data_IF_604399636889
#
_entry.id   IF_604399636889
#
_cell.length_a   1.000
_cell.length_b   1.000
_cell.length_c   1.000
_cell.angle_alpha   90.00
_cell.angle_beta   90.00
_cell.angle_gamma   90.00
#
_symmetry.space_group_name_H-M   'P 1'
#
loop_
_entity.id
_entity.type
_entity.pdbx_description
1 polymer ?
#
# COMPACT_ATOMS: atom_id res chain seq x y z
N UNK A 1 -31.62 51.93 18.28
CA UNK A 1 -31.88 50.76 17.67
C UNK A 1 -31.65 50.60 15.90
N UNK A 2 -32.64 51.40 15.30
CA UNK A 2 -32.34 51.50 14.07
C UNK A 2 -31.08 51.41 13.91
N UNK A 3 -30.20 52.41 13.85
CA UNK A 3 -28.85 52.73 13.19
C UNK A 3 -27.55 51.65 13.75
N UNK A 4 -28.23 50.82 15.42
CA UNK A 4 -27.23 49.73 15.11
C UNK A 4 -27.53 48.53 14.74
N UNK A 5 -28.72 48.20 14.24
CA UNK A 5 -29.15 46.59 13.33
C UNK A 5 -28.59 47.08 12.31
N UNK A 6 -28.37 48.62 11.59
CA UNK A 6 -27.84 48.27 9.90
C UNK A 6 -26.22 48.15 10.41
N UNK A 7 -25.53 49.18 11.11
CA UNK A 7 -24.30 48.95 11.79
C UNK A 7 -24.11 47.69 11.77
N UNK A 8 -24.86 46.51 12.31
CA UNK A 8 -23.90 45.45 13.17
C UNK A 8 -24.41 44.14 11.67
N UNK A 9 -25.54 44.97 10.38
CA UNK A 9 -25.68 44.09 9.51
C UNK A 9 -24.40 44.40 8.17
N UNK A 10 -24.30 45.59 8.55
CA UNK A 10 -23.14 45.79 7.44
C UNK A 10 -21.61 45.12 7.54
N UNK A 11 -21.69 45.03 9.43
CA UNK A 11 -20.47 44.51 9.06
C UNK A 11 -20.40 43.11 9.27
N UNK A 12 -21.81 42.36 9.21
CA UNK A 12 -22.01 41.14 9.37
C UNK A 12 -21.39 40.58 8.00
N UNK A 13 -21.88 41.72 6.50
CA UNK A 13 -21.97 41.32 5.31
C UNK A 13 -20.30 41.56 4.83
N UNK A 14 -19.72 42.66 5.60
CA UNK A 14 -18.13 42.84 5.53
C UNK A 14 -17.81 41.76 5.78
N UNK A 15 -17.94 41.05 6.73
CA UNK A 15 -17.10 39.68 7.57
C UNK A 15 -17.73 38.54 6.20
N UNK A 16 -18.63 38.47 6.46
CA UNK A 16 -19.14 37.48 5.25
C UNK A 16 -18.29 37.74 3.64
N UNK A 17 -18.58 39.17 3.08
CA UNK A 17 -17.64 39.77 1.79
C UNK A 17 -15.79 38.93 2.10
N UNK A 18 -15.35 39.08 3.29
CA UNK A 18 -13.90 38.93 3.85
C UNK A 18 -13.67 37.39 4.02
N UNK A 19 -14.52 36.74 4.08
CA UNK A 19 -14.70 35.08 4.14
C UNK A 19 -14.53 34.46 3.11
N UNK A 20 -15.32 35.19 2.17
CA UNK A 20 -15.94 34.78 0.57
C UNK A 20 -14.81 34.71 -0.30
N UNK A 21 -13.93 36.17 0.23
CA UNK A 21 -12.65 36.36 -0.72
C UNK A 21 -11.44 35.73 -0.56
N UNK A 22 -11.14 35.26 1.08
CA UNK A 22 -10.30 34.40 1.02
C UNK A 22 -10.18 32.89 0.92
N UNK A 23 -11.72 32.59 0.88
CA UNK A 23 -11.96 31.42 0.50
C UNK A 23 -11.90 31.23 -1.63
N UNK A 24 -12.12 32.21 -1.87
CA UNK A 24 -12.02 32.23 -3.31
C UNK A 24 -10.46 32.40 -3.70
N UNK A 25 -9.39 32.98 -2.85
CA UNK A 25 -8.23 33.50 -3.12
C UNK A 25 -7.51 32.18 -3.49
N UNK A 26 -7.76 31.42 -2.32
CA UNK A 26 -6.97 30.10 -2.50
C UNK A 26 -5.59 30.02 -1.70
N UNK A 27 -5.54 30.99 -0.98
CA UNK A 27 -4.13 31.20 -0.17
C UNK A 27 -3.88 30.70 0.89
N UNK A 28 -4.70 29.72 1.23
CA UNK A 28 -5.10 28.63 2.06
C UNK A 28 -4.69 27.17 1.64
N UNK A 29 -3.45 26.80 1.60
CA UNK A 29 -2.87 25.51 1.14
C UNK A 29 -2.95 24.65 2.48
N UNK A 30 -4.35 23.85 1.29
CA UNK A 30 -5.07 22.23 1.90
C UNK A 30 -4.19 21.31 2.08
N UNK A 31 -2.57 21.19 1.43
CA UNK A 31 -2.00 20.16 1.05
C UNK A 31 -1.93 19.83 3.13
N UNK A 32 -1.69 17.97 3.12
CA UNK A 32 -1.44 17.04 4.34
C UNK A 32 -0.20 17.83 5.16
N UNK A 33 0.95 18.15 4.13
CA UNK A 33 2.14 18.13 4.56
C UNK A 33 2.62 20.05 4.95
N UNK A 34 1.44 21.27 4.89
CA UNK A 34 0.78 22.19 5.12
C UNK A 34 0.29 22.09 6.69
N UNK A 35 1.18 22.05 7.90
CA UNK A 35 0.42 21.62 9.18
C UNK A 35 -0.03 23.30 9.45
N UNK A 36 -1.60 22.86 9.96
CA UNK A 36 -2.12 23.76 10.53
C UNK A 36 -1.46 25.11 11.57
N UNK A 37 -1.56 26.18 11.47
CA UNK A 37 -0.73 27.21 12.38
C UNK A 37 -1.23 27.18 14.33
N UNK A 38 -0.42 26.95 15.15
CA UNK A 38 -0.76 26.18 16.13
C UNK A 38 -2.02 26.82 17.14
N UNK A 39 -2.46 27.76 16.91
CA UNK A 39 -4.22 27.86 17.49
C UNK A 39 -5.13 27.40 16.64
N UNK A 40 -4.78 27.41 15.03
CA UNK A 40 -5.85 26.27 13.97
C UNK A 40 -5.81 25.20 14.51
N UNK A 41 -4.44 24.63 14.96
CA UNK A 41 -4.64 22.85 14.90
C UNK A 41 -5.07 22.93 16.74
N UNK A 42 -4.51 23.94 17.23
CA UNK A 42 -4.84 23.63 18.58
C UNK A 42 -7.06 24.05 18.65
N UNK A 43 -7.36 24.35 18.32
CA UNK A 43 -8.84 24.52 18.05
C UNK A 43 -9.26 23.39 17.55
N UNK A 44 -8.77 22.92 16.16
CA UNK A 44 -9.10 21.95 15.58
C UNK A 44 -9.52 20.46 16.26
N UNK A 45 -8.20 20.12 16.88
CA UNK A 45 -7.86 18.81 18.33
C UNK A 45 -8.57 19.03 19.28
N UNK A 46 -9.00 20.27 20.58
CA UNK A 46 -9.72 20.64 21.13
C UNK A 46 -11.88 19.95 20.39
N UNK A 47 -11.94 20.49 19.54
CA UNK A 47 -13.44 20.49 18.84
C UNK A 47 -13.64 18.41 18.26
N UNK A 48 -12.18 18.21 18.01
CA UNK A 48 -12.03 16.79 17.65
C UNK A 48 -12.53 16.18 18.96
N UNK A 49 -11.58 16.43 19.75
CA UNK A 49 -11.70 15.75 21.61
C UNK A 49 -12.75 15.62 22.50
N UNK A 50 -13.24 16.77 22.04
CA UNK A 50 -14.97 17.30 22.65
C UNK A 50 -15.65 16.46 21.57
N UNK A 51 -16.12 16.53 20.67
CA UNK A 51 -16.93 15.69 19.79
C UNK A 51 -16.80 14.41 19.99
N UNK A 52 -15.87 13.44 20.15
CA UNK A 52 -15.82 12.48 20.84
C UNK A 52 -16.25 11.95 21.70
N UNK A 53 -15.67 12.42 22.58
CA UNK A 53 -16.08 12.50 23.94
C UNK A 53 -17.68 13.15 24.11
N UNK A 54 -18.71 13.61 23.98
CA UNK A 54 -19.67 13.97 23.56
C UNK A 54 -20.45 12.15 22.70
N UNK A 55 -20.02 11.83 22.08
CA UNK A 55 -20.62 11.31 20.94
C UNK A 55 -20.73 9.48 21.48
N UNK A 56 -19.31 9.30 22.56
CA UNK A 56 -19.15 7.89 23.08
C UNK A 56 -19.79 8.06 24.63
N UNK A 57 -20.38 9.02 25.08
CA UNK A 57 -20.41 9.12 26.57
C UNK A 57 -21.58 7.94 26.68
N UNK A 58 -22.67 7.59 26.01
CA UNK A 58 -23.37 6.77 26.28
C UNK A 58 -23.42 5.01 25.62
N UNK A 59 -22.42 5.15 24.85
CA UNK A 59 -21.99 3.80 23.96
C UNK A 59 -21.86 2.97 25.41
N UNK A 60 -22.29 1.89 25.28
CA UNK A 60 -22.38 0.55 26.30
C UNK A 60 -20.93 -0.33 25.78
N UNK A 61 -20.29 -0.26 26.69
CA UNK A 61 -19.41 -1.39 26.53
C UNK A 61 -19.53 -2.82 26.90
N UNK A 62 -19.26 -3.91 25.85
CA UNK A 62 -19.57 -5.28 26.28
C UNK A 62 -18.13 -5.89 26.93
N UNK A 63 -18.61 -7.06 27.16
CA UNK A 63 -17.23 -8.05 28.14
C UNK A 63 -16.27 -8.06 26.88
N UNK A 64 -14.88 -7.33 27.10
CA UNK A 64 -13.70 -7.17 26.20
C UNK A 64 -12.24 -8.01 26.62
N UNK A 65 -13.15 -9.00 27.75
CA UNK A 65 -12.26 -10.01 27.96
C UNK A 65 -12.57 -11.31 27.20
N UNK A 66 -13.43 -11.52 26.64
CA UNK A 66 -13.41 -12.57 24.98
C UNK A 66 -11.83 -13.02 25.00
N UNK A 67 -11.72 -14.30 24.69
CA UNK A 67 -10.56 -14.56 24.25
C UNK A 67 -10.80 -14.86 22.33
N UNK A 68 -12.00 -15.21 22.38
CA UNK A 68 -12.31 -14.90 20.70
C UNK A 68 -12.52 -13.73 19.88
N UNK A 69 -13.15 -12.79 20.64
CA UNK A 69 -13.31 -11.64 20.25
C UNK A 69 -12.07 -11.27 20.14
N UNK A 70 -11.01 -10.96 21.17
CA UNK A 70 -9.48 -10.48 20.98
C UNK A 70 -8.76 -11.25 20.21
N UNK A 71 -9.08 -12.53 20.18
CA UNK A 71 -8.45 -13.08 18.74
C UNK A 71 -9.00 -12.36 17.56
N UNK A 72 -10.08 -12.35 17.10
CA UNK A 72 -10.91 -11.69 15.81
C UNK A 72 -10.29 -10.59 15.61
N UNK A 73 -10.38 -9.78 16.72
CA UNK A 73 -9.18 -8.56 16.32
C UNK A 73 -7.98 -7.86 16.52
N UNK A 74 -7.25 -9.30 16.51
CA UNK A 74 -6.05 -9.21 16.21
C UNK A 74 -5.44 -9.45 14.82
N UNK A 75 -6.39 -10.12 14.43
CA UNK A 75 -6.42 -10.19 12.52
C UNK A 75 -6.92 -8.83 11.79
N UNK A 76 -8.09 -8.27 12.76
CA UNK A 76 -8.62 -6.89 11.89
C UNK A 76 -7.84 -6.26 12.28
N UNK A 77 -6.79 -5.90 13.39
CA UNK A 77 -6.19 -4.72 13.90
C UNK A 77 -5.02 -5.02 12.70
N UNK A 78 -4.39 -6.34 12.46
CA UNK A 78 -3.05 -6.26 11.42
C UNK A 78 -3.64 -5.97 10.24
N UNK A 79 -4.44 -6.44 9.64
CA UNK A 79 -5.08 -6.33 8.14
C UNK A 79 -5.11 -4.58 8.04
N UNK A 80 -6.10 -3.98 8.91
CA UNK A 80 -6.30 -2.70 8.54
C UNK A 80 -5.75 -1.49 9.21
N UNK A 81 -4.84 -1.95 10.32
CA UNK A 81 -4.69 -0.70 11.35
C UNK A 81 -3.13 -0.76 11.15
N UNK A 82 -2.34 -1.59 11.02
CA UNK A 82 -0.93 -1.62 11.20
C UNK A 82 -0.21 -0.42 10.29
N UNK A 83 -0.92 -0.25 8.65
CA UNK A 83 -0.31 0.84 8.53
C UNK A 83 -0.17 2.01 8.31
N UNK A 84 -1.50 2.15 9.51
CA UNK A 84 -1.06 3.62 10.20
C UNK A 84 -0.80 3.69 11.03
N UNK A 85 -1.04 2.71 12.29
CA UNK A 85 -1.22 2.89 13.39
C UNK A 85 -0.31 2.30 14.04
N UNK A 86 0.95 1.20 13.28
CA UNK A 86 1.93 0.62 14.02
C UNK A 86 1.43 -0.69 14.81
N UNK A 87 2.40 -2.11 14.11
CA UNK A 87 2.11 -2.89 15.23
C UNK A 87 3.32 -2.45 16.62
N UNK A 88 3.52 -3.89 17.54
CA UNK A 88 4.69 -3.57 18.23
C UNK A 88 5.89 -3.98 17.66
N UNK A 89 6.69 -2.87 17.61
CA UNK A 89 8.05 -3.29 17.40
C UNK A 89 8.25 -3.10 16.03
N UNK A 90 6.88 -2.60 14.96
CA UNK A 90 7.04 -2.22 14.11
C UNK A 90 7.99 -0.56 13.63
N UNK A 91 8.42 -0.47 12.91
CA UNK A 91 9.03 0.74 12.40
C UNK A 91 8.31 1.71 11.83
N UNK A 92 8.71 2.94 11.81
CA UNK A 92 7.56 3.82 10.85
C UNK A 92 7.96 3.40 9.60
N UNK A 93 6.62 3.80 9.00
CA UNK A 93 6.71 3.43 7.42
C UNK A 93 6.66 4.75 6.75
N UNK A 94 6.21 4.26 5.11
CA UNK A 94 6.57 5.52 4.29
C UNK A 94 5.45 6.44 4.49
N UNK A 95 4.04 5.85 4.97
CA UNK A 95 2.83 6.62 4.52
C UNK A 95 2.70 7.47 5.77
N UNK A 96 3.25 6.59 6.52
CA UNK A 96 3.11 7.89 8.23
C UNK A 96 3.56 9.08 8.39
N UNK A 97 4.45 9.85 7.51
CA UNK A 97 5.09 11.04 7.76
C UNK A 97 4.14 12.00 6.91
N UNK A 98 3.58 11.67 5.54
CA UNK A 98 2.25 12.18 5.13
C UNK A 98 1.35 12.08 5.57
N UNK A 99 1.17 11.77 6.62
CA UNK A 99 -1.06 11.48 7.43
C UNK A 99 -0.53 12.69 8.56
N UNK A 100 -2.09 13.73 7.91
CA UNK A 100 -2.18 14.70 9.14
C UNK A 100 -3.77 14.37 9.24
N UNK A 101 -3.88 14.28 10.75
CA UNK A 101 -2.76 14.85 11.89
C UNK A 101 -2.53 12.95 11.49
N UNK A 102 -1.31 13.01 12.20
CA UNK A 102 -0.39 11.94 13.02
C UNK A 102 -0.99 10.80 13.27
N UNK A 103 -1.15 9.63 12.82
CA UNK A 103 -2.10 8.34 13.71
C UNK A 103 -0.84 8.27 14.83
N UNK A 104 -2.22 8.44 16.09
CA UNK A 104 -0.96 7.60 17.21
C UNK A 104 -0.35 5.89 16.99
N UNK A 105 0.37 5.92 17.69
CA UNK A 105 0.84 4.36 17.96
C UNK A 105 0.38 3.08 19.26
N UNK A 106 -0.92 3.45 18.50
CA UNK A 106 -1.72 2.01 19.58
C UNK A 106 -1.45 1.27 20.34
N UNK A 107 0.29 0.70 19.92
CA UNK A 107 0.78 0.03 21.21
C UNK A 107 1.35 0.48 22.12
N UNK A 108 1.43 1.90 22.48
CA UNK A 108 1.85 2.95 23.46
C UNK A 108 1.14 3.00 24.38
N UNK A 109 -0.48 3.09 24.25
CA UNK A 109 -1.29 3.32 25.27
C UNK A 109 -2.52 2.55 24.88
N UNK A 110 -3.12 2.62 26.29
CA UNK A 110 -4.91 1.96 25.85
C UNK A 110 -5.61 2.76 25.66
N UNK A 111 -6.44 3.15 24.39
CA UNK A 111 -7.60 3.52 24.58
C UNK A 111 -8.98 3.47 25.38
N UNK A 112 -9.54 4.65 25.60
CA UNK A 112 -10.97 4.79 26.38
C UNK A 112 -11.63 3.61 25.12
N UNK A 113 -12.23 2.36 25.53
CA UNK A 113 -13.08 1.83 24.80
C UNK A 113 -14.50 2.10 24.23
N UNK A 114 -14.92 3.16 24.63
CA UNK A 114 -16.06 3.85 23.82
C UNK A 114 -16.09 5.14 23.12
N UNK A 115 -14.20 6.02 23.41
CA UNK A 115 -13.86 6.69 22.11
C UNK A 115 -13.39 5.44 21.10
N UNK A 116 -12.67 4.94 21.29
CA UNK A 116 -11.98 3.62 20.62
C UNK A 116 -13.47 2.98 19.84
N UNK A 117 -14.24 2.70 19.62
CA UNK A 117 -15.35 2.06 19.40
C UNK A 117 -15.93 2.96 17.90
N UNK A 118 -15.86 4.47 19.05
CA UNK A 118 -16.77 5.72 17.94
C UNK A 118 -15.97 6.02 16.97
N UNK A 119 -14.55 6.17 17.09
CA UNK A 119 -13.54 6.37 16.23
C UNK A 119 -13.71 5.49 15.41
N UNK A 120 -13.17 4.21 15.49
CA UNK A 120 -13.20 3.01 14.73
C UNK A 120 -14.47 3.02 13.70
N UNK A 121 -15.77 3.37 14.42
CA UNK A 121 -17.09 3.73 13.29
C UNK A 121 -17.21 4.39 12.65
N UNK A 122 -16.71 5.40 13.27
CA UNK A 122 -16.91 6.49 12.40
C UNK A 122 -16.13 7.60 11.43
N UNK A 123 -14.57 7.00 11.80
CA UNK A 123 -13.50 7.58 11.46
C UNK A 123 -13.13 8.97 12.23
N UNK A 124 -12.34 10.03 11.23
CA UNK A 124 -12.06 11.63 11.67
C UNK A 124 -12.21 11.84 10.31
N UNK A 125 -12.92 12.87 10.29
CA UNK A 125 -13.08 13.41 9.32
C UNK A 125 -12.04 14.66 8.97
N UNK A 126 -11.51 14.58 7.46
CA UNK A 126 -10.35 15.02 7.25
C UNK A 126 -9.38 14.76 7.74
N UNK A 127 -9.25 13.75 7.92
CA UNK A 127 -8.18 12.84 8.13
C UNK A 127 -8.07 11.37 6.92
N UNK A 128 -6.52 10.61 7.15
CA UNK A 128 -6.87 9.85 6.43
C UNK A 128 -7.64 8.58 7.20
N UNK A 129 -7.97 8.67 8.45
CA UNK A 129 -8.62 7.60 9.40
C UNK A 129 -10.11 6.93 8.65
N UNK A 130 -10.61 6.17 7.60
CA UNK A 130 -12.02 5.75 7.53
C UNK A 130 -13.12 5.61 8.87
N UNK A 131 -14.67 5.60 8.19
CA UNK A 131 -15.55 5.12 8.87
C UNK A 131 -15.89 3.28 8.98
N UNK A 132 -15.36 3.06 9.50
CA UNK A 132 -15.07 1.20 9.39
C UNK A 132 -16.72 0.79 9.34
N UNK A 133 -17.59 1.41 9.91
CA UNK A 133 -18.87 1.41 10.28
C UNK A 133 -19.73 1.05 9.06
N UNK A 134 -19.18 1.59 7.48
CA UNK A 134 -19.96 1.46 6.67
C UNK A 134 -19.91 -0.11 5.93
N UNK A 135 -18.88 -0.88 6.66
CA UNK A 135 -18.18 -2.04 6.11
C UNK A 135 -18.28 -3.19 7.27
N UNK A 136 -18.32 -2.77 8.34
CA UNK A 136 -18.25 -3.75 9.62
C UNK A 136 -19.73 -3.61 10.39
N UNK A 137 -20.20 -4.59 11.07
CA UNK A 137 -21.00 -4.40 12.06
C UNK A 137 -19.93 -4.06 13.57
N UNK A 138 -20.90 -3.69 14.20
CA UNK A 138 -20.65 -3.29 15.64
C UNK A 138 -19.79 -4.39 16.50
N UNK A 139 -20.17 -5.84 16.34
CA UNK A 139 -19.59 -6.79 16.70
C UNK A 139 -18.19 -6.91 16.46
N UNK A 140 -17.51 -6.91 15.03
CA UNK A 140 -16.22 -6.62 14.75
C UNK A 140 -16.05 -5.70 15.11
N UNK A 141 -16.12 -4.22 14.98
CA UNK A 141 -16.15 -3.25 15.86
C UNK A 141 -15.24 -3.00 17.42
N UNK A 142 -16.01 -4.07 17.84
CA UNK A 142 -15.75 -4.33 19.27
C UNK A 142 -14.94 -5.47 19.49
N UNK A 143 -13.99 -6.78 18.48
CA UNK A 143 -13.22 -7.15 18.16
C UNK A 143 -12.21 -6.37 18.44
N UNK A 144 -11.89 -5.44 17.55
CA UNK A 144 -10.83 -4.30 17.48
C UNK A 144 -10.45 -3.74 18.49
N UNK A 145 -11.75 -3.08 19.06
CA UNK A 145 -11.36 -2.53 20.12
C UNK A 145 -11.11 -3.57 22.45
N UNK A 146 -11.39 -4.22 22.06
CA UNK A 146 -11.44 -5.72 22.38
C UNK A 146 -9.61 -5.62 22.57
N UNK A 147 -8.95 -6.10 21.05
CA UNK A 147 -8.06 -6.46 20.74
C UNK A 147 -6.62 -4.87 21.32
N UNK A 148 -7.20 -3.80 21.24
CA UNK A 148 -5.92 -2.67 21.62
C UNK A 148 -6.28 -2.64 23.10
N UNK A 149 -7.21 -3.16 24.01
CA UNK A 149 -7.14 -3.15 25.62
C UNK A 149 -6.05 -3.98 25.76
N UNK A 150 -5.37 -4.76 25.21
CA UNK A 150 -4.31 -5.88 25.26
C UNK A 150 -3.06 -5.63 24.73
N UNK A 151 -3.05 -4.83 23.34
CA UNK A 151 -2.20 -4.50 22.97
C UNK A 151 -0.95 -3.69 23.28
N UNK A 152 -1.01 -3.09 24.23
CA UNK A 152 0.13 -2.19 24.62
C UNK A 152 0.43 -3.00 25.54
N UNK A 153 0.49 -4.28 25.59
CA UNK A 153 1.11 -4.91 26.73
C UNK A 153 2.14 -6.48 25.86
N UNK A 154 1.93 -6.19 24.90
CA UNK A 154 2.35 -7.10 23.80
C UNK A 154 3.62 -7.36 23.54
N UNK A 155 4.39 -7.92 23.44
CA UNK A 155 5.47 -8.02 23.05
C UNK A 155 5.20 -8.48 20.99
N UNK A 156 6.51 -8.29 20.59
CA UNK A 156 5.89 -8.12 19.19
C UNK A 156 6.01 -9.84 18.80
N UNK A 157 6.83 -10.38 19.59
CA UNK A 157 6.68 -12.11 19.39
C UNK A 157 5.29 -12.19 19.65
N UNK A 158 4.76 -11.82 20.80
CA UNK A 158 3.22 -12.02 21.09
C UNK A 158 2.25 -11.60 20.40
N UNK A 159 2.60 -10.44 19.31
CA UNK A 159 1.30 -9.94 18.72
C UNK A 159 1.73 -11.23 17.31
N UNK A 160 2.96 -11.15 16.88
CA UNK A 160 2.92 -12.09 15.48
C UNK A 160 2.46 -13.61 15.86
N UNK A 161 2.30 -14.04 16.83
CA UNK A 161 1.85 -15.40 17.79
C UNK A 161 0.06 -15.21 17.66
N UNK A 162 -0.37 -14.27 17.86
CA UNK A 162 -1.75 -14.16 18.12
C UNK A 162 -2.53 -14.19 16.49
N UNK A 163 -1.68 -12.58 15.89
CA UNK A 163 -1.95 -12.68 14.77
C UNK A 163 -2.22 -14.18 13.52
N UNK A 164 -0.97 -14.55 13.87
CA UNK A 164 -1.04 -15.55 12.89
C UNK A 164 -2.02 -16.82 13.31
N UNK A 165 -2.55 -16.78 14.39
CA UNK A 165 -3.86 -17.49 15.05
C UNK A 165 -5.28 -17.18 14.92
N UNK A 166 -5.46 -15.83 14.04
CA UNK A 166 -6.59 -15.38 14.02
C UNK A 166 -6.86 -15.91 12.91
N UNK A 167 -8.41 -16.28 12.70
CA UNK A 167 -9.16 -16.35 11.60
C UNK A 167 -8.92 -15.70 10.60
N UNK A 168 -8.83 -16.40 9.41
CA UNK A 168 -8.78 -15.57 7.71
C UNK A 168 -10.56 -15.31 7.98
N UNK A 169 -10.59 -14.17 7.55
CA UNK A 169 -11.81 -13.07 7.46
C UNK A 169 -12.58 -13.75 6.41
N UNK A 170 -13.85 -14.51 6.68
CA UNK A 170 -14.90 -14.62 5.77
C UNK A 170 -15.71 -13.88 5.53
N UNK A 171 -16.00 -12.69 6.30
CA UNK A 171 -16.96 -11.38 5.70
C UNK A 171 -16.04 -10.42 4.51
N UNK A 172 -15.27 -11.01 3.70
CA UNK A 172 -14.98 -10.46 2.77
C UNK A 172 -15.18 -10.96 1.32
N UNK A 173 -15.72 -12.18 1.58
CA UNK A 173 -16.72 -12.98 0.17
C UNK A 173 -17.76 -12.80 -0.63
N UNK A 174 -18.54 -11.97 0.42
CA UNK A 174 -20.11 -11.73 0.58
C UNK A 174 -20.36 -10.07 0.52
N UNK A 175 -19.72 -9.30 0.10
CA UNK A 175 -19.94 -7.92 0.05
C UNK A 175 -19.22 -7.58 -1.16
N UNK A 176 -19.87 -7.60 -2.46
CA UNK A 176 -18.98 -6.70 -3.77
C UNK A 176 -19.41 -7.55 -4.71
N UNK A 177 -20.76 -8.17 -5.27
CA UNK A 177 -20.99 -8.45 -6.47
C UNK A 177 -21.48 -7.07 -7.37
N UNK A 178 -20.74 -6.07 -7.79
CA UNK A 178 -21.36 -4.76 -8.54
C UNK A 178 -20.71 -4.77 -9.80
N UNK A 179 -21.00 -5.50 -10.88
CA UNK A 179 -21.14 -5.20 -12.53
C UNK A 179 -21.36 -3.93 -12.14
N UNK A 180 -20.85 -3.04 -13.04
CA UNK A 180 -20.82 -1.86 -13.19
C UNK A 180 -20.85 -1.40 -14.82
N UNK A 181 -22.01 -1.51 -15.23
CA UNK A 181 -22.66 -1.58 -16.21
C UNK A 181 -22.69 0.06 -16.82
N UNK A 182 -21.49 0.44 -17.54
CA UNK A 182 -21.68 2.01 -18.14
C UNK A 182 -22.11 1.75 -19.64
N UNK A 183 -23.20 2.67 -19.80
CA UNK A 183 -23.76 2.51 -21.30
C UNK A 183 -23.68 4.54 -21.86
N UNK A 184 -22.86 4.34 -23.05
CA UNK A 184 -22.80 5.76 -23.36
C UNK A 184 -22.51 5.29 -24.95
N UNK A 185 -23.09 5.30 -25.78
CA UNK A 185 -23.33 5.61 -27.36
C UNK A 185 -21.85 6.40 -28.34
N UNK A 186 -22.05 5.66 -29.80
CA UNK A 186 -21.79 6.84 -31.04
C UNK A 186 -21.30 5.84 -31.78
N UNK A 187 -21.17 5.24 -33.37
CA UNK A 187 -21.67 6.02 -34.23
C UNK A 187 -20.61 4.65 -35.06
N UNK A 188 -20.78 4.04 -36.34
CA UNK A 188 -21.93 4.29 -37.46
C UNK A 188 -21.85 2.95 -38.30
N UNK A 189 -23.26 3.16 -38.65
CA UNK A 189 -23.57 2.10 -40.16
C UNK A 189 -22.97 0.90 -40.32
N UNK A 190 -24.27 0.04 -40.77
CA UNK A 190 -24.58 -0.52 -42.17
C UNK A 190 -25.32 -1.94 -42.03
N UNK A 191 -26.56 -1.87 -42.79
CA UNK A 191 -27.23 -2.76 -43.63
C UNK A 191 -27.17 -3.72 -43.24
N UNK A 192 -28.48 -4.60 -43.38
CA UNK A 192 -29.27 -5.59 -43.80
C UNK A 192 -29.81 -6.57 -43.28
N UNK A 193 -31.76 -6.39 -43.53
CA UNK A 193 -32.79 -7.29 -43.01
C UNK A 193 -32.47 -8.66 -43.29
N UNK A 194 -32.97 -9.52 -42.33
CA UNK A 194 -34.16 -10.98 -43.00
C UNK A 194 -34.26 -11.71 -41.20
N UNK A 195 -35.12 -11.97 -41.03
CA UNK A 195 -36.28 -12.72 -41.05
C UNK A 195 -36.73 -13.88 -40.71
N UNK A 196 -37.07 -14.77 -39.74
CA UNK A 196 -38.03 -15.91 -39.17
C UNK A 196 -37.32 -16.88 -38.83
N UNK A 197 -37.92 -17.06 -37.39
CA UNK A 197 -38.64 -18.39 -36.97
C UNK A 197 -38.41 -19.56 -37.08
N UNK A 198 -38.21 -20.63 -36.37
CA UNK A 198 -38.52 -22.12 -35.69
C UNK A 198 -37.85 -22.85 -35.13
N UNK A 199 -38.95 -23.22 -33.65
CA UNK A 199 -38.95 -24.40 -32.69
C UNK A 199 -38.78 -25.56 -33.04
N UNK A 200 -39.12 -26.95 -32.42
CA UNK A 200 -38.27 -26.84 -30.36
C UNK A 200 -37.52 -28.39 -31.16
N UNK A 201 -37.06 -28.33 -29.90
CA UNK A 201 -36.63 -29.46 -29.15
C UNK A 201 -36.34 -31.00 -29.23
N UNK A 202 -35.60 -31.78 -29.29
CA UNK A 202 -35.32 -33.01 -27.88
C UNK A 202 -34.30 -33.84 -28.06
N UNK A 203 -33.28 -34.25 -26.94
CA UNK A 203 -33.04 -35.51 -26.83
C UNK A 203 -31.58 -35.75 -25.91
N UNK A 204 -31.89 -36.21 -24.71
CA UNK A 204 -30.67 -36.27 -23.67
C UNK A 204 -30.12 -37.28 -24.12
N UNK A 205 -28.46 -37.59 -23.91
CA UNK A 205 -27.72 -38.23 -23.25
C UNK A 205 -26.45 -38.14 -23.63
N UNK A 206 -25.51 -38.53 -22.40
CA UNK A 206 -24.33 -38.87 -22.62
C UNK A 206 -22.87 -38.21 -22.27
N UNK A 207 -22.22 -38.34 -20.98
CA UNK A 207 -21.26 -37.72 -20.90
C UNK A 207 -20.38 -37.67 -21.67
N UNK A 208 -19.07 -36.80 -21.36
CA UNK A 208 -18.06 -36.36 -20.82
C UNK A 208 -16.89 -35.24 -20.61
N UNK A 209 -15.94 -35.44 -19.59
CA UNK A 209 -15.29 -33.51 -19.51
C UNK A 209 -14.27 -33.91 -20.95
N UNK A 210 -13.97 -33.26 -21.62
CA UNK A 210 -12.60 -32.78 -21.49
C UNK A 210 -12.30 -31.49 -22.21
N UNK A 211 -11.65 -30.43 -21.76
CA UNK A 211 -11.13 -29.38 -22.59
C UNK A 211 -11.35 -27.91 -23.06
N UNK A 212 -10.96 -26.88 -22.65
CA UNK A 212 -10.44 -25.94 -23.57
C UNK A 212 -11.45 -24.56 -23.36
N UNK A 213 -10.63 -23.71 -23.44
CA UNK A 213 -10.22 -22.00 -23.85
C UNK A 213 -11.25 -21.11 -22.91
N UNK A 214 -10.99 -20.37 -22.40
CA UNK A 214 -11.41 -18.85 -21.73
C UNK A 214 -10.34 -17.76 -21.98
N UNK A 215 -10.26 -17.14 -23.09
CA UNK A 215 -9.39 -15.80 -22.92
C UNK A 215 -9.26 -15.19 -21.86
N UNK A 216 -7.77 -15.20 -21.66
CA UNK A 216 -7.33 -14.01 -20.98
C UNK A 216 -7.04 -12.45 -20.90
N UNK A 217 -8.39 -11.91 -20.76
CA UNK A 217 -7.88 -10.20 -21.27
C UNK A 217 -6.98 -9.85 -20.44
N UNK A 218 -5.91 -8.85 -21.34
CA UNK A 218 -5.17 -8.02 -20.82
C UNK A 218 -5.48 -6.88 -20.31
N UNK A 219 -5.52 -6.37 -19.42
CA UNK A 219 -5.74 -5.12 -18.77
C UNK A 219 -4.74 -4.18 -18.60
N UNK A 220 -3.97 -3.48 -19.67
CA UNK A 220 -3.13 -2.73 -19.39
C UNK A 220 -2.50 -1.97 -18.02
N UNK A 221 -1.80 -2.21 -16.82
CA UNK A 221 -1.73 -1.69 -15.65
C UNK A 221 -1.14 0.10 -15.76
N UNK A 222 -2.61 0.68 -15.24
CA UNK A 222 -1.77 2.21 -14.84
C UNK A 222 -0.58 2.17 -14.07
N UNK A 223 0.69 2.55 -14.39
CA UNK A 223 2.10 2.87 -13.06
C UNK A 223 1.28 3.60 -12.32
N UNK A 224 1.60 2.71 -10.94
CA UNK A 224 1.80 3.41 -10.05
C UNK A 224 3.19 4.13 -9.93
N UNK A 225 3.76 5.41 -10.13
CA UNK A 225 4.65 6.28 -10.13
C UNK A 225 5.17 5.54 -8.40
N UNK A 226 6.18 4.39 -8.32
CA UNK A 226 6.74 4.23 -6.99
C UNK A 226 8.13 4.85 -6.85
N UNK A 227 7.88 5.46 -5.44
CA UNK A 227 8.80 6.45 -5.07
C UNK A 227 10.02 5.94 -5.24
N UNK A 228 10.82 6.74 -5.70
CA UNK A 228 12.35 6.70 -6.12
C UNK A 228 13.18 5.57 -5.38
N UNK A 229 13.33 4.30 -5.63
CA UNK A 229 14.44 3.46 -4.63
C UNK A 229 16.06 4.80 -4.21
N UNK A 230 16.16 5.28 -2.74
CA UNK A 230 16.90 5.70 -2.77
C UNK A 230 18.25 5.29 -2.41
N UNK A 231 19.06 6.57 -3.10
CA UNK A 231 20.48 6.03 -2.72
C UNK A 231 21.20 6.56 -1.66
N UNK A 232 20.83 7.43 -0.57
CA UNK A 232 21.63 8.41 0.43
C UNK A 232 21.57 7.20 1.30
N UNK A 233 23.15 8.24 1.99
CA UNK A 233 24.04 7.16 2.67
C UNK A 233 24.39 5.82 2.19
N UNK A 234 24.92 5.60 0.72
CA UNK A 234 25.08 4.66 0.33
C UNK A 234 26.88 5.04 0.04
N UNK A 235 27.92 4.38 0.57
CA UNK A 235 29.25 4.59 0.21
C UNK A 235 29.66 3.71 -0.46
N UNK A 236 30.60 4.01 -1.07
CA UNK A 236 31.34 2.65 -2.07
C UNK A 236 32.51 2.28 -0.96
N UNK A 237 32.55 0.57 -1.05
CA UNK A 237 33.31 0.09 -0.27
C UNK A 237 32.70 0.14 1.05
N UNK A 238 31.52 0.35 1.64
CA UNK A 238 31.47 0.22 3.14
C UNK A 238 31.17 -0.85 3.49
N UNK A 239 30.60 -2.06 2.92
CA UNK A 239 30.35 -3.38 2.90
C UNK A 239 30.78 -4.43 1.31
N UNK A 240 32.38 -4.57 1.48
CA UNK A 240 32.94 -4.67 0.18
C UNK A 240 31.88 -6.24 -0.29
N UNK A 241 32.34 -7.57 0.72
CA UNK A 241 31.89 -8.46 0.64
C UNK A 241 30.36 -8.46 -0.12
N UNK A 242 29.54 -7.27 0.65
CA UNK A 242 28.14 -7.99 0.19
C UNK A 242 28.42 -7.44 -1.24
N UNK A 243 29.23 -6.28 -1.32
CA UNK A 243 29.25 -5.59 -3.21
C UNK A 243 29.43 -6.44 -3.73
N UNK A 244 30.31 -7.43 -3.74
CA UNK A 244 31.04 -8.47 -4.53
C UNK A 244 29.96 -9.29 -4.95
N UNK A 245 28.99 -9.63 -3.93
CA UNK A 245 27.63 -10.78 -4.01
C UNK A 245 26.71 -9.98 -5.08
N UNK A 246 26.20 -8.48 -4.79
CA UNK A 246 25.81 -7.97 -5.79
C UNK A 246 26.09 -7.77 -7.17
N UNK A 247 27.56 -7.49 -7.19
CA UNK A 247 28.14 -7.10 -8.52
C UNK A 247 28.13 -8.72 -9.58
N UNK A 248 28.33 -9.19 -8.89
CA UNK A 248 27.83 -10.77 -8.99
C UNK A 248 26.88 -11.47 -9.20
N UNK A 249 25.72 -11.32 -8.65
CA UNK A 249 24.55 -11.81 -9.00
C UNK A 249 23.91 -10.56 -10.38
N UNK A 250 24.85 -8.72 -10.44
CA UNK A 250 23.95 -8.93 -11.90
C UNK A 250 24.84 -8.97 -12.80
N UNK A 251 26.13 -9.38 -12.84
CA UNK A 251 26.58 -10.24 -13.69
C UNK A 251 26.05 -11.47 -14.24
N UNK A 252 25.58 -12.11 -13.45
CA UNK A 252 25.20 -13.57 -13.98
C UNK A 252 23.56 -13.27 -14.41
N UNK A 253 23.00 -12.46 -14.49
CA UNK A 253 21.77 -12.13 -14.64
C UNK A 253 22.29 -11.56 -16.04
N UNK A 254 23.34 -11.05 -16.67
CA UNK A 254 23.63 -10.31 -17.99
C UNK A 254 23.92 -10.96 -18.95
N UNK A 255 24.91 -12.29 -18.01
CA UNK A 255 25.47 -13.63 -18.57
C UNK A 255 24.14 -15.03 -18.69
N UNK A 256 23.03 -14.46 -18.53
CA UNK A 256 21.86 -15.83 -18.29
C UNK A 256 22.01 -16.78 -17.58
N UNK A 257 23.26 -16.82 -16.64
CA UNK A 257 23.53 -18.12 -15.52
C UNK A 257 22.47 -17.78 -14.57
N UNK A 258 21.31 -18.74 -15.15
CA UNK A 258 20.27 -18.88 -13.85
C UNK A 258 20.63 -19.93 -12.96
N UNK A 259 21.83 -20.35 -12.56
CA UNK A 259 22.00 -21.35 -11.74
C UNK A 259 22.65 -20.67 -11.08
N UNK A 260 24.00 -19.64 -11.58
CA UNK A 260 24.79 -18.62 -10.74
C UNK A 260 23.95 -17.66 -10.08
N UNK A 261 22.80 -16.98 -10.15
CA UNK A 261 22.17 -16.26 -9.61
C UNK A 261 21.23 -17.11 -8.53
N UNK A 262 20.55 -18.25 -8.91
CA UNK A 262 19.79 -19.14 -7.72
C UNK A 262 20.61 -19.31 -6.68
N UNK A 263 22.02 -19.23 -6.72
CA UNK A 263 22.68 -19.57 -6.15
C UNK A 263 23.63 -18.55 -5.10
N UNK A 264 23.25 -17.04 -5.49
CA UNK A 264 23.37 -16.20 -4.67
C UNK A 264 22.06 -15.69 -4.19
N UNK A 265 21.06 -15.92 -4.17
CA UNK A 265 19.94 -15.73 -4.03
C UNK A 265 19.47 -16.48 -2.83
N UNK A 266 18.78 -15.98 -1.59
CA UNK A 266 19.09 -16.99 -0.01
C UNK A 266 17.45 -17.83 0.24
N UNK A 267 16.99 -18.85 0.01
CA UNK A 267 15.87 -19.67 0.07
C UNK A 267 14.75 -18.76 0.63
N UNK A 268 14.58 -18.21 1.41
CA UNK A 268 13.38 -17.32 1.49
C UNK A 268 13.63 -15.71 1.11
N UNK A 269 14.49 -15.96 0.06
CA UNK A 269 14.44 -14.01 -0.37
C UNK A 269 12.99 -14.05 -1.11
N UNK A 270 12.15 -12.43 -0.82
CA UNK A 270 12.17 -12.07 -1.81
C UNK A 270 12.13 -11.07 -3.12
N UNK A 271 11.40 -11.14 -4.24
CA UNK A 271 12.34 -10.17 -5.01
C UNK A 271 10.81 -9.71 -5.59
N UNK A 272 11.15 -7.92 -5.31
CA UNK A 272 10.20 -7.28 -5.48
C UNK A 272 10.53 -6.17 -6.72
N UNK A 273 9.69 -6.27 -7.96
CA UNK A 273 9.17 -4.78 -9.14
C UNK A 273 7.82 -4.56 -9.23
N UNK A 274 7.74 -3.28 -8.99
CA UNK A 274 6.52 -2.77 -9.55
C UNK A 274 5.33 -2.85 -9.09
N UNK A 275 5.65 -2.94 -7.65
CA UNK A 275 4.87 -3.04 -6.49
C UNK A 275 4.62 -4.35 -6.11
N UNK A 276 4.78 -5.72 -6.95
CA UNK A 276 4.63 -7.01 -6.84
C UNK A 276 5.60 -7.93 -6.26
N UNK A 277 5.72 -8.18 -5.24
CA UNK A 277 6.53 -9.53 -4.94
C UNK A 277 6.51 -11.19 -4.43
N UNK A 278 7.39 -11.19 -5.01
CA UNK A 278 7.56 -13.15 -5.48
C UNK A 278 8.30 -13.76 -4.17
N UNK A 279 7.93 -15.32 -4.35
CA UNK A 279 8.98 -15.91 -3.76
C UNK A 279 10.07 -16.15 -4.45
N UNK A 280 11.48 -16.72 -3.94
CA UNK A 280 12.59 -17.39 -4.86
C UNK A 280 11.59 -18.52 -5.93
N UNK A 281 11.02 -19.27 -5.14
CA UNK A 281 10.40 -20.55 -6.33
C UNK A 281 9.58 -19.74 -7.56
N UNK A 282 8.67 -19.00 -7.23
CA UNK A 282 7.93 -18.27 -8.08
C UNK A 282 8.84 -17.43 -9.08
N UNK A 283 9.99 -16.53 -8.76
CA UNK A 283 11.08 -15.68 -9.39
C UNK A 283 11.83 -16.74 -10.63
N UNK A 284 12.06 -18.18 -9.41
CA UNK A 284 12.69 -18.88 -10.89
C UNK A 284 12.14 -19.68 -11.98
N UNK A 285 10.38 -19.86 -11.49
CA UNK A 285 9.89 -20.03 -12.55
C UNK A 285 8.90 -19.55 -13.50
N UNK A 286 8.91 -18.20 -13.39
CA UNK A 286 8.62 -17.14 -14.25
C UNK A 286 9.92 -16.46 -14.56
N UNK A 287 9.80 -15.03 -14.08
CA UNK A 287 10.21 -13.69 -14.07
C UNK A 287 11.38 -14.16 -14.29
N UNK A 288 12.77 -14.28 -13.87
CA UNK A 288 14.19 -14.65 -13.48
C UNK A 288 14.48 -15.08 -15.26
N UNK A 289 13.82 -16.12 -16.03
CA UNK A 289 13.85 -15.88 -17.35
C UNK A 289 13.35 -14.79 -18.12
N UNK A 290 12.80 -13.72 -17.81
CA UNK A 290 12.44 -12.51 -18.70
C UNK A 290 13.47 -11.66 -18.16
N UNK A 291 13.42 -11.65 -16.83
CA UNK A 291 14.98 -10.63 -16.76
C UNK A 291 16.50 -11.02 -17.25
N UNK A 292 17.02 -12.18 -17.19
CA UNK A 292 17.80 -12.85 -18.13
C UNK A 292 17.71 -12.48 -19.82
N UNK A 293 16.48 -12.50 -20.16
CA UNK A 293 16.33 -11.86 -22.13
C UNK A 293 16.44 -10.68 -22.01
N UNK A 294 15.85 -9.77 -20.41
CA UNK A 294 15.85 -8.42 -20.91
C UNK A 294 17.32 -8.18 -21.08
N UNK A 295 18.24 -8.03 -19.78
CA UNK A 295 19.26 -7.72 -19.69
C UNK A 295 20.39 -8.33 -20.85
N UNK A 296 20.03 -9.20 -20.90
CA UNK A 296 21.12 -9.70 -21.77
C UNK A 296 21.40 -8.55 -23.44
N UNK A 297 19.63 -8.60 -24.01
CA UNK A 297 19.82 -7.63 -24.63
C UNK A 297 20.10 -6.13 -24.70
N UNK A 298 19.97 -5.59 -23.31
CA UNK A 298 20.49 -4.52 -22.91
C UNK A 298 21.71 -3.85 -22.66
N UNK A 299 22.17 -2.65 -22.98
CA UNK A 299 23.73 -2.29 -22.48
C UNK A 299 23.11 -1.46 -21.36
N UNK A 300 23.98 -1.84 -20.57
CA UNK A 300 23.97 -1.19 -18.78
C UNK A 300 25.19 0.02 -18.91
N UNK A 301 24.86 0.94 -18.32
CA UNK A 301 25.82 2.14 -17.90
C UNK A 301 25.15 2.49 -16.33
N UNK A 302 27.06 1.66 -15.78
CA UNK A 302 26.57 2.40 -14.01
C UNK A 302 26.79 3.67 -13.97
N UNK A 303 25.74 4.30 -13.09
CA UNK A 303 25.59 5.77 -12.96
C UNK A 303 25.94 5.59 -11.39
N UNK A 304 25.08 5.10 -10.67
CA UNK A 304 26.11 5.11 -8.64
C UNK A 304 25.94 3.53 -8.29
N UNK A 305 26.70 3.12 -7.19
CA UNK A 305 26.92 1.71 -6.59
C UNK A 305 27.21 1.87 -5.00
N UNK A 306 26.78 1.87 -4.21
CA UNK A 306 27.41 1.48 -3.20
C UNK A 306 26.81 0.44 -1.59
N UNK A 307 26.91 0.57 -0.72
CA UNK A 307 26.32 -0.40 0.07
C UNK A 307 26.29 0.72 1.90
N UNK A 308 25.68 0.07 3.01
CA UNK A 308 25.44 0.77 4.00
C UNK A 308 25.31 -0.96 5.04
N UNK A 309 26.20 -0.66 6.20
CA UNK A 309 26.09 -1.61 6.72
C UNK A 309 24.47 -1.74 7.84
N UNK A 310 24.14 -2.80 8.24
CA UNK A 310 22.75 -2.92 9.01
C UNK A 310 23.17 -4.19 9.50
N UNK A 311 23.72 -3.73 10.87
CA UNK A 311 23.70 -4.94 11.72
C UNK A 311 24.69 -6.22 11.06
N UNK A 312 24.12 -6.58 11.60
CA UNK A 312 24.40 -8.73 10.67
C UNK A 312 24.14 -8.30 9.11
N UNK A 313 23.22 -7.55 8.61
CA UNK A 313 22.95 -7.81 7.24
C UNK A 313 23.86 -6.22 6.59
N UNK A 314 23.69 -6.12 5.47
CA UNK A 314 24.24 -5.30 4.68
C UNK A 314 23.13 -4.79 3.43
N UNK A 315 23.10 -3.53 3.48
CA UNK A 315 22.28 -2.83 1.84
C UNK A 315 23.15 -2.42 0.77
N UNK A 316 23.35 -2.98 -0.24
CA UNK A 316 23.88 -2.60 -1.60
C UNK A 316 22.83 -2.05 -2.44
N UNK A 317 22.94 -0.73 -2.98
CA UNK A 317 22.48 -0.04 -4.08
C UNK A 317 22.80 0.04 -5.63
N UNK A 318 22.31 -0.06 -5.88
CA UNK A 318 23.12 0.57 -7.84
C UNK A 318 22.00 0.94 -8.25
N UNK A 319 22.35 2.05 -9.43
CA UNK A 319 21.59 2.59 -10.21
C UNK A 319 22.91 2.64 -11.53
N UNK A 320 21.52 2.13 -13.03
CA UNK A 320 22.04 2.12 -13.82
C UNK A 320 21.15 2.79 -14.87
N UNK A 321 22.08 3.78 -16.22
CA UNK A 321 21.27 3.27 -17.16
C UNK A 321 21.29 2.30 -17.90
N UNK A 322 19.96 2.30 -18.94
CA UNK A 322 19.39 0.98 -20.03
C UNK A 322 19.04 1.36 -20.74
N UNK A 323 20.10 0.96 -22.16
CA UNK A 323 19.95 1.29 -23.35
C UNK A 323 19.33 -0.20 -23.97
N UNK A 324 18.04 0.20 -24.13
CA UNK A 324 17.28 -1.52 -25.28
C UNK A 324 16.60 -1.02 -26.07
N UNK A 325 16.04 -1.81 -26.81
CA UNK A 325 15.53 -1.95 -28.09
C UNK A 325 14.12 -2.42 -27.52
N UNK A 326 12.96 -1.35 -27.34
CA UNK A 326 11.74 -2.78 -26.99
C UNK A 326 10.83 -1.97 -28.23
N UNK A 327 10.29 -3.26 -28.77
CA UNK A 327 9.30 -3.43 -29.87
C UNK A 327 9.82 -2.54 -31.47
N UNK A 328 11.05 -2.52 -31.28
CA UNK A 328 12.09 -1.98 -32.74
C UNK A 328 12.43 -1.05 -32.19
N UNK A 329 12.19 0.18 -31.10
CA UNK A 329 12.19 1.14 -31.02
C UNK A 329 13.58 1.42 -29.65
N UNK A 330 14.57 2.15 -29.73
CA UNK A 330 15.16 2.55 -28.80
C UNK A 330 14.92 3.30 -27.98
N UNK A 331 14.98 2.63 -26.48
CA UNK A 331 14.53 3.28 -25.34
C UNK A 331 15.77 3.35 -24.67
N UNK A 332 15.60 4.49 -23.78
CA UNK A 332 16.58 4.61 -22.66
C UNK A 332 15.78 4.81 -20.86
N UNK A 333 15.99 3.74 -20.38
CA UNK A 333 15.71 3.73 -19.30
C UNK A 333 16.60 4.05 -17.91
N UNK A 334 16.20 4.15 -16.81
CA UNK A 334 17.25 4.32 -15.39
C UNK A 334 16.46 2.96 -14.66
N UNK A 335 17.58 2.08 -14.59
CA UNK A 335 17.10 0.97 -13.55
C UNK A 335 17.62 1.20 -12.04
N UNK A 336 17.14 1.49 -11.02
CA UNK A 336 17.72 1.47 -9.64
C UNK A 336 17.53 0.38 -8.77
N UNK A 337 18.45 -0.65 -8.34
CA UNK A 337 18.27 -2.06 -7.80
C UNK A 337 18.41 -1.38 -6.15
N UNK A 338 18.05 -1.97 -5.34
CA UNK A 338 18.34 -2.69 -4.12
C UNK A 338 17.86 -3.97 -3.11
N UNK A 339 19.18 -3.77 -3.02
CA UNK A 339 19.82 -5.30 -2.59
C UNK A 339 20.02 -5.56 -1.13
N UNK A 340 19.13 -6.08 -0.45
CA UNK A 340 19.61 -6.28 0.69
C UNK A 340 20.08 -8.17 1.21
N UNK A 341 21.44 -7.97 1.91
CA UNK A 341 22.11 -9.40 1.87
C UNK A 341 22.01 -9.34 3.46
N UNK A 342 22.36 -10.82 3.69
CA UNK A 342 22.48 -11.58 5.00
C UNK A 342 23.59 -12.12 5.13
N UNK A 343 24.24 -12.23 6.24
CA UNK A 343 25.49 -13.41 6.01
C UNK A 343 25.02 -15.07 6.09
N UNK A 344 25.37 -15.91 5.83
CA UNK A 344 25.07 -17.33 5.57
C UNK A 344 26.68 -18.29 5.69
N UNK A 345 26.92 -18.21 6.88
CA UNK A 345 28.17 -19.14 7.14
C UNK A 345 29.04 -17.93 7.27
N UNK A 346 30.22 -18.21 6.26
CA UNK A 346 31.13 -17.10 6.11
C UNK A 346 31.36 -16.58 4.63
N UNK A 347 29.70 -17.13 3.95
CA UNK A 347 29.18 -16.58 2.71
C UNK A 347 28.09 -14.73 2.89
N UNK A 348 27.96 -14.30 1.69
CA UNK A 348 27.00 -13.33 1.89
C UNK A 348 25.81 -14.02 0.64
N UNK A 349 24.85 -13.84 1.23
CA UNK A 349 23.33 -14.07 0.50
C UNK A 349 22.26 -13.15 0.14
N UNK A 350 21.67 -12.87 -0.92
CA UNK A 350 20.81 -12.02 -0.99
C UNK A 350 19.26 -12.47 -0.19
N UNK A 351 18.76 -11.54 0.28
CA UNK A 351 17.51 -11.71 1.43
C UNK A 351 16.50 -11.24 0.79
N UNK A 352 16.78 -10.12 0.15
CA UNK A 352 15.71 -9.28 -0.60
C UNK A 352 15.98 -8.35 -1.63
N UNK A 353 15.80 -8.40 -2.88
CA UNK A 353 15.73 -7.42 -4.33
C UNK A 353 14.46 -6.91 -4.06
N UNK A 354 14.73 -5.89 -4.28
CA UNK A 354 13.72 -4.54 -5.02
C UNK A 354 14.27 -3.70 -6.12
N UNK A 355 13.71 -4.01 -7.19
CA UNK A 355 14.03 -3.38 -8.64
C UNK A 355 13.42 -2.05 -8.98
N UNK A 356 13.05 -0.91 -9.28
CA UNK A 356 12.63 -0.02 -10.21
C UNK A 356 13.18 0.64 -11.26
N UNK A 357 12.39 0.79 -12.21
CA UNK A 357 12.72 0.86 -13.55
C UNK A 357 11.88 2.12 -14.63
N UNK A 358 12.34 2.80 -14.24
CA UNK A 358 11.76 4.51 -15.17
C UNK A 358 12.26 5.13 -15.98
N UNK A 359 11.37 5.81 -17.18
CA UNK A 359 11.88 6.04 -18.23
C UNK A 359 12.37 7.06 -18.28
N UNK A 360 14.07 7.17 -19.13
CA UNK A 360 14.36 8.54 -18.84
C UNK A 360 14.05 8.55 -20.00
N UNK A 361 12.84 9.97 -20.26
CA UNK A 361 12.57 11.01 -21.00
C UNK A 361 14.13 12.04 -21.50
N UNK A 362 14.20 11.16 -23.19
CA UNK A 362 15.35 12.48 -23.53
C UNK A 362 14.88 13.48 -23.64
N UNK A 363 16.19 14.81 -22.84
CA UNK A 363 16.28 16.12 -22.81
C UNK A 363 15.92 16.40 -24.77
#
# INVERSE_FOLDING_TARGET
MKRLIITVVILCVIAAAGVGAFVWSGVYNVGADDHHTRPVYALMQTLRERSIEHHAKDIVVPNLDDPQLILKGAGQYAAMCTGCHLAPGMAENEMRPGLYPLPPELAKFRPDPREAFWVIKHGVKMSAMPAWGATHDDATIWSMVAFLQKLPDMTPAQYQDIVARAPQDHDMDEAGGHSHSHGGTADEDAHGTAAMEGMPMAGEAGHSHDAADGDVHEHAAVPTVEAPLSMEGMTPGAVPAAETVARAFQAALQRGDREAVLALLAPGVRVSEGGHTQTRDEYAAGHLGEDIKFLKAAKLTPVSFGSMPMGDTAMVGSESGVEVTIKGRPTTLRSREMLKLGKDGDSWKIVSVQWQTTPTTGE
#
